data_IF_002448078328
#
_entry.id   IF_002448078328
#
_cell.length_a   1.000
_cell.length_b   1.000
_cell.length_c   1.000
_cell.angle_alpha   90.00
_cell.angle_beta   90.00
_cell.angle_gamma   90.00
#
_symmetry.space_group_name_H-M   'P 1'
#
loop_
_entity.id
_entity.type
_entity.pdbx_description
1 polymer ?
#
# COMPACT_ATOMS: atom_id res chain seq x y z
N UNK A 1 42.17 37.52 -0.22
CA UNK A 1 41.00 36.79 0.65
C UNK A 1 39.71 37.49 -0.02
N UNK A 2 38.76 36.47 -0.81
CA UNK A 2 37.57 36.60 -1.09
C UNK A 2 36.67 35.68 -1.98
N UNK A 3 35.55 34.54 -0.37
CA UNK A 3 35.51 33.61 -0.56
C UNK A 3 34.22 33.63 -1.44
N UNK A 4 34.54 32.59 -2.47
CA UNK A 4 33.37 32.27 -3.59
C UNK A 4 32.23 31.38 -2.98
N UNK A 5 31.27 32.04 -2.66
CA UNK A 5 30.12 31.82 -1.97
C UNK A 5 30.06 30.97 -2.94
N UNK A 6 29.45 29.56 -2.63
CA UNK A 6 29.13 28.59 -3.42
C UNK A 6 27.65 28.97 -3.76
N UNK A 7 27.23 28.54 -5.16
CA UNK A 7 25.43 28.94 -5.53
C UNK A 7 24.77 27.57 -4.30
N UNK A 8 24.43 28.35 -3.55
CA UNK A 8 23.07 27.79 -3.01
C UNK A 8 22.35 27.53 -3.94
N UNK A 9 21.85 26.76 -4.17
CA UNK A 9 20.39 25.97 -5.26
C UNK A 9 19.56 26.53 -3.86
N UNK A 10 18.65 27.58 -4.07
CA UNK A 10 17.68 27.63 -3.46
C UNK A 10 16.72 26.47 -3.14
N UNK A 11 16.36 25.83 -1.76
CA UNK A 11 15.16 25.17 -2.06
C UNK A 11 14.10 25.38 -2.73
N UNK A 12 14.09 24.80 -4.07
CA UNK A 12 13.00 25.00 -5.33
C UNK A 12 11.49 24.77 -4.18
N UNK A 13 10.59 26.32 -4.14
CA UNK A 13 9.48 26.60 -3.41
C UNK A 13 8.75 25.51 -3.09
N UNK A 14 8.53 25.13 -2.40
CA UNK A 14 7.76 23.87 -1.87
C UNK A 14 6.43 23.89 -2.74
N UNK A 15 6.24 23.15 -3.36
CA UNK A 15 4.89 22.83 -4.29
C UNK A 15 4.27 22.86 -3.45
N UNK A 16 3.33 23.53 -3.15
CA UNK A 16 2.40 23.70 -2.44
C UNK A 16 1.20 22.56 -3.16
N UNK A 17 1.00 21.47 -2.21
CA UNK A 17 0.49 20.45 -2.82
C UNK A 17 -1.05 21.01 -1.95
N UNK A 18 -1.25 21.79 -2.78
CA UNK A 18 -2.88 22.43 -2.91
C UNK A 18 -3.94 21.44 -2.59
N UNK A 19 -4.32 21.78 -0.87
CA UNK A 19 -5.29 21.61 -0.28
C UNK A 19 -6.49 22.00 -0.86
N UNK A 20 -6.55 21.77 -1.97
CA UNK A 20 -7.71 22.24 -3.39
C UNK A 20 -8.30 21.02 -3.24
N UNK A 21 -7.20 19.93 -3.42
CA UNK A 21 -7.29 18.54 -3.70
C UNK A 21 -7.84 17.99 -2.70
N UNK A 22 -7.95 18.12 -1.25
CA UNK A 22 -8.41 17.61 -0.08
C UNK A 22 -9.52 17.93 -0.02
N UNK A 23 -10.05 19.19 -0.89
CA UNK A 23 -11.68 19.63 -0.22
C UNK A 23 -12.36 19.97 -1.50
N UNK A 24 -12.32 18.82 -2.33
CA UNK A 24 -13.35 18.39 -3.00
C UNK A 24 -14.02 17.61 -1.55
N UNK A 25 -14.90 18.04 -0.74
CA UNK A 25 -15.72 17.50 0.06
C UNK A 25 -16.91 17.40 -0.95
N UNK A 26 -17.10 16.31 -1.51
CA UNK A 26 -18.78 16.02 -1.70
C UNK A 26 -18.95 15.56 -3.58
N UNK A 27 -17.90 15.84 -4.33
CA UNK A 27 -18.26 15.30 -5.72
C UNK A 27 -17.26 13.89 -6.23
N UNK A 28 -18.34 12.87 -6.70
CA UNK A 28 -17.53 11.60 -6.91
C UNK A 28 -16.78 12.21 -8.18
N UNK A 29 -15.59 12.26 -8.15
CA UNK A 29 -14.86 11.75 -8.69
C UNK A 29 -13.99 10.77 -9.18
N UNK A 30 -13.12 10.15 -10.31
CA UNK A 30 -12.05 8.82 -10.40
C UNK A 30 -11.00 8.80 -9.69
N UNK A 31 -10.80 9.86 -9.44
CA UNK A 31 -9.57 9.54 -8.14
C UNK A 31 -10.29 9.73 -6.67
N UNK A 32 -11.08 10.32 -6.31
CA UNK A 32 -11.41 10.12 -4.78
C UNK A 32 -12.27 8.90 -4.45
N UNK A 33 -13.04 8.08 -5.64
CA UNK A 33 -13.19 6.50 -5.62
C UNK A 33 -12.31 5.81 -5.95
N UNK A 34 -11.00 6.24 -6.75
CA UNK A 34 -10.09 5.23 -6.94
C UNK A 34 -9.23 4.95 -5.16
N UNK A 35 -9.28 6.28 -4.64
CA UNK A 35 -8.68 6.37 -3.34
C UNK A 35 -9.54 5.55 -2.18
N UNK A 36 -10.92 5.72 -2.21
CA UNK A 36 -11.49 4.89 -1.38
C UNK A 36 -11.35 3.20 -1.71
N UNK A 37 -11.46 3.02 -2.61
CA UNK A 37 -11.56 1.11 -3.61
C UNK A 37 -10.14 1.17 -2.89
N UNK A 38 -8.74 1.63 -3.13
CA UNK A 38 -7.71 1.46 -2.67
C UNK A 38 -7.49 1.46 -1.18
N UNK A 39 -8.27 2.17 -0.21
CA UNK A 39 -7.95 2.06 0.89
C UNK A 39 -8.85 0.62 1.62
N UNK A 40 -10.38 0.40 1.11
CA UNK A 40 -10.68 -0.65 1.18
C UNK A 40 -9.96 -2.00 1.22
N UNK A 41 -9.47 -2.03 0.04
CA UNK A 41 -8.61 -3.51 -0.88
C UNK A 41 -7.31 -3.68 0.17
N UNK A 42 -6.07 -2.28 0.70
CA UNK A 42 -5.68 -2.05 1.52
C UNK A 42 -5.78 -2.78 3.10
N UNK A 43 -7.15 -2.02 3.70
CA UNK A 43 -7.68 -3.16 4.61
C UNK A 43 -7.91 -4.45 4.58
N UNK A 44 -8.89 -4.76 3.17
CA UNK A 44 -8.87 -6.31 3.52
C UNK A 44 -7.23 -6.88 3.30
N UNK A 45 -6.92 -6.92 2.13
CA UNK A 45 -5.23 -7.41 2.79
C UNK A 45 -4.67 -7.25 3.83
N UNK A 46 -4.69 -6.07 4.87
CA UNK A 46 -3.61 -6.04 5.93
C UNK A 46 -5.00 -6.99 6.90
N UNK A 47 -5.62 -6.91 6.88
CA UNK A 47 -6.82 -8.19 7.55
C UNK A 47 -6.31 -9.34 7.97
N UNK A 48 -6.20 -9.85 6.25
CA UNK A 48 -5.65 -11.39 5.90
C UNK A 48 -3.90 -11.92 5.91
N UNK A 49 -2.67 -10.81 5.92
CA UNK A 49 -2.00 -10.79 6.15
C UNK A 49 -1.74 -11.49 7.96
N UNK A 50 -2.38 -10.22 8.75
CA UNK A 50 -2.59 -10.58 10.08
C UNK A 50 -3.22 -11.36 10.20
N UNK A 51 -4.29 -12.17 10.08
CA UNK A 51 -4.73 -13.71 10.31
C UNK A 51 -3.68 -15.05 9.89
N UNK A 52 -3.16 -14.78 8.60
CA UNK A 52 -2.06 -15.62 7.87
C UNK A 52 -0.63 -15.18 9.67
N UNK A 53 -0.39 -14.23 9.85
CA UNK A 53 0.92 -13.77 10.90
C UNK A 53 0.16 -14.65 11.91
N UNK A 54 -1.09 -14.33 12.48
CA UNK A 54 -1.53 -15.04 14.03
C UNK A 54 -1.72 -16.37 14.01
N UNK A 55 -2.19 -17.04 12.44
CA UNK A 55 -2.14 -18.66 12.47
C UNK A 55 -0.64 -19.01 12.76
N UNK A 56 0.43 -18.59 11.84
CA UNK A 56 1.40 -19.08 11.93
C UNK A 56 2.62 -18.82 13.48
N UNK A 57 2.12 -17.58 14.41
CA UNK A 57 2.03 -17.97 15.00
C UNK A 57 1.82 -18.72 16.47
N UNK A 58 0.41 -19.18 16.35
CA UNK A 58 -0.09 -20.09 16.78
C UNK A 58 0.29 -21.78 16.61
N UNK A 59 1.19 -21.47 15.24
CA UNK A 59 1.72 -23.23 14.94
C UNK A 59 3.14 -23.26 15.96
N UNK A 60 3.59 -21.98 15.31
CA UNK A 60 5.03 -21.93 16.78
C UNK A 60 4.69 -22.24 17.78
N UNK A 61 3.56 -21.56 18.47
CA UNK A 61 3.23 -21.97 19.91
C UNK A 61 3.16 -23.48 20.13
N UNK A 62 2.35 -24.00 19.54
CA UNK A 62 1.79 -25.57 19.99
C UNK A 62 3.07 -25.96 19.11
N UNK A 63 3.84 -25.87 18.46
CA UNK A 63 5.14 -26.95 18.70
C UNK A 63 6.01 -26.57 19.50
N UNK A 64 6.33 -25.10 19.92
CA UNK A 64 7.22 -25.14 20.88
C UNK A 64 6.81 -25.16 22.02
N UNK A 65 5.55 -24.63 22.90
CA UNK A 65 5.31 -24.59 24.08
C UNK A 65 4.43 -25.82 24.58
N UNK A 66 4.09 -26.08 23.61
CA UNK A 66 2.63 -27.34 23.60
C UNK A 66 3.14 -28.51 23.37
N UNK A 67 4.86 -28.29 22.70
CA UNK A 67 5.34 -29.81 21.95
C UNK A 67 4.77 -30.58 21.06
N UNK A 68 3.78 -29.90 20.60
CA UNK A 68 2.59 -30.72 19.50
C UNK A 68 3.41 -30.87 18.60
N UNK A 69 3.02 -31.63 17.35
CA UNK A 69 3.41 -32.57 16.24
C UNK A 69 2.99 -31.49 15.23
N UNK A 70 3.38 -30.88 14.64
CA UNK A 70 3.43 -29.73 13.48
C UNK A 70 2.02 -30.36 12.45
N UNK A 71 1.12 -29.93 12.60
CA UNK A 71 0.05 -30.33 11.50
C UNK A 71 0.43 -30.00 10.05
N UNK A 72 0.70 -30.67 8.94
CA UNK A 72 1.31 -30.23 7.58
C UNK A 72 -0.15 -29.47 6.66
N UNK A 73 -1.12 -29.84 6.87
CA UNK A 73 -2.61 -29.52 5.99
C UNK A 73 -2.64 -28.22 6.12
N UNK A 74 -2.35 -27.32 7.85
CA UNK A 74 -2.28 -26.21 8.20
C UNK A 74 -1.52 -25.45 7.76
N UNK A 75 -0.05 -26.19 7.23
CA UNK A 75 0.81 -25.62 7.18
C UNK A 75 0.84 -24.92 5.47
N UNK A 76 0.10 -26.12 4.81
CA UNK A 76 0.02 -26.23 3.18
C UNK A 76 -0.72 -24.81 3.05
N UNK A 77 -2.08 -25.06 3.75
CA UNK A 77 -3.34 -23.65 3.93
C UNK A 77 -2.29 -22.73 3.73
N UNK A 78 -1.22 -22.52 5.17
CA UNK A 78 -0.95 -21.05 5.21
C UNK A 78 0.30 -20.52 4.18
N UNK A 79 0.76 -21.73 3.40
CA UNK A 79 1.34 -21.40 2.48
C UNK A 79 0.82 -21.04 1.17
N UNK A 80 -0.44 -21.69 1.18
CA UNK A 80 -1.11 -21.57 -0.54
C UNK A 80 -1.54 -20.07 -0.23
N UNK A 81 -2.17 -19.04 1.22
CA UNK A 81 -2.71 -18.13 1.24
C UNK A 81 -1.95 -17.30 1.13
N UNK A 82 -0.67 -17.29 1.36
CA UNK A 82 0.34 -16.59 1.14
C UNK A 82 1.03 -15.98 0.23
N UNK A 83 1.05 -16.86 -0.75
CA UNK A 83 0.97 -17.33 -2.30
C UNK A 83 0.22 -16.76 -3.25
N UNK A 84 -1.17 -16.33 -2.45
CA UNK A 84 -2.42 -15.88 -3.15
C UNK A 84 -2.48 -14.49 -2.72
N UNK A 85 -1.69 -14.33 -1.22
CA UNK A 85 -1.83 -12.66 -0.58
C UNK A 85 -0.94 -11.75 -2.00
N UNK A 86 0.57 -12.81 -2.02
CA UNK A 86 1.53 -12.10 -2.71
C UNK A 86 0.81 -11.75 -4.45
N UNK A 87 0.47 -12.39 -4.74
CA UNK A 87 -0.26 -12.06 -6.38
C UNK A 87 -1.17 -11.03 -6.60
N UNK A 88 -1.76 -10.73 -5.26
CA UNK A 88 -3.25 -9.77 -5.43
C UNK A 88 -2.64 -8.35 -4.63
N UNK A 89 -1.37 -8.56 -4.07
CA UNK A 89 -0.61 -7.12 -3.84
C UNK A 89 0.48 -6.85 -5.25
N UNK A 90 0.73 -8.05 -6.00
CA UNK A 90 1.46 -7.99 -7.27
C UNK A 90 0.19 -6.72 -8.25
N UNK A 91 -1.30 -7.65 -8.04
CA UNK A 91 -1.80 -6.67 -9.14
C UNK A 91 -2.37 -6.09 -8.63
N UNK A 92 -2.86 -5.02 -7.35
CA UNK A 92 -3.04 -4.06 -6.39
C UNK A 92 -1.60 -3.01 -7.30
N UNK A 93 -0.55 -3.51 -6.88
CA UNK A 93 1.09 -2.77 -7.14
C UNK A 93 0.65 -1.80 -8.31
N UNK A 94 0.30 -3.19 -9.23
CA UNK A 94 0.00 -2.89 -10.79
C UNK A 94 -0.88 -1.87 -11.40
N UNK A 95 -1.97 -1.97 -10.48
CA UNK A 95 -3.10 -1.39 -10.81
C UNK A 95 -3.28 0.39 -10.18
N UNK A 96 -2.39 0.20 -9.02
CA UNK A 96 -1.93 1.61 -8.82
C UNK A 96 -1.18 2.60 -9.79
N UNK A 97 -0.11 2.04 -10.01
CA UNK A 97 0.92 2.18 -11.02
C UNK A 97 0.24 2.53 -12.50
N UNK A 98 -0.17 1.81 -12.91
CA UNK A 98 -1.25 2.52 -14.08
C UNK A 98 -2.51 3.40 -13.84
N UNK A 99 -3.37 4.05 -12.72
CA UNK A 99 -4.00 4.74 -12.52
C UNK A 99 -2.91 6.15 -12.00
N UNK A 100 -1.94 5.72 -11.48
CA UNK A 100 -1.06 7.06 -11.56
C UNK A 100 -0.39 7.56 -13.07
N UNK A 101 -0.20 6.58 -13.85
CA UNK A 101 -0.01 7.06 -15.39
C UNK A 101 -1.02 7.53 -15.70
N UNK A 102 -2.06 7.28 -15.88
CA UNK A 102 -3.50 8.20 -16.13
C UNK A 102 -3.69 9.42 -15.19
N UNK A 103 -3.54 9.18 -14.24
CA UNK A 103 -4.01 10.66 -13.61
C UNK A 103 -3.15 12.10 -13.97
N UNK A 104 -1.50 11.65 -14.14
CA UNK A 104 -0.35 12.37 -14.43
C UNK A 104 -0.56 12.40 -16.06
N UNK A 105 -0.66 11.91 -17.22
CA UNK A 105 -0.86 12.14 -18.43
C UNK A 105 -2.32 13.21 -18.73
N UNK A 106 -3.83 13.07 -17.90
CA UNK A 106 -4.80 13.54 -17.97
C UNK A 106 -4.13 15.35 -17.26
N UNK A 107 -3.64 15.33 -16.60
CA UNK A 107 -3.06 16.63 -15.81
C UNK A 107 -4.04 17.47 -15.23
N UNK A 108 -3.30 18.57 -14.18
CA UNK A 108 -4.30 18.79 -13.09
C UNK A 108 -5.29 19.76 -13.16
N UNK A 109 -5.93 20.30 -14.56
CA UNK A 109 -7.01 20.97 -15.53
C UNK A 109 -7.50 20.55 -16.08
N UNK A 110 -7.59 18.95 -16.13
CA UNK A 110 -8.72 18.07 -16.91
C UNK A 110 -9.86 18.01 -16.28
N UNK A 111 -10.71 19.11 -15.24
CA UNK A 111 -12.14 18.94 -14.88
C UNK A 111 -12.43 20.32 -15.33
#
# INVERSE_FOLDING_TARGET
>A
MSLSAAEVRKPTAHRYISTKVLLAEGDETPFTEHCRSYENKYRTLQAEIQKLKDQVQEMHRDLTKHHSLVNTDTIGDVLHKSLQMDGQIASEYASVEMMRAMFEEVGPFAS
#
